data_IF_933122338671
#
_entry.id   IF_933122338671
#
_cell.length_a   1.000
_cell.length_b   1.000
_cell.length_c   1.000
_cell.angle_alpha   90.00
_cell.angle_beta   90.00
_cell.angle_gamma   90.00
#
_symmetry.space_group_name_H-M   'P 1'
#
loop_
_entity.id
_entity.type
_entity.pdbx_description
1 polymer ?
#
# COMPACT_ATOMS: atom_id res chain seq x y z
N UNK A 1 1.91 -30.32 35.14
CA UNK A 1 1.96 -31.25 33.86
C UNK A 1 1.30 -30.19 32.58
N UNK A 2 2.30 -29.66 32.22
CA UNK A 2 1.09 -28.66 31.01
C UNK A 2 1.02 -29.20 30.06
N UNK A 3 -0.38 -29.02 29.84
CA UNK A 3 -0.88 -29.84 28.62
C UNK A 3 -0.35 -29.39 27.59
N UNK A 4 0.31 -29.81 26.77
CA UNK A 4 1.43 -29.45 25.64
C UNK A 4 -0.05 -29.65 24.78
N UNK A 5 -0.95 -28.72 24.23
CA UNK A 5 -1.90 -27.87 22.80
C UNK A 5 -0.99 -28.94 21.68
N UNK A 6 -1.08 -29.96 21.22
CA UNK A 6 -0.67 -30.19 19.88
C UNK A 6 -1.00 -28.87 19.10
N UNK A 7 0.19 -27.87 18.87
CA UNK A 7 -0.51 -26.58 17.43
C UNK A 7 0.35 -27.04 16.56
N UNK A 8 0.26 -27.98 16.45
CA UNK A 8 0.51 -28.62 14.50
C UNK A 8 -0.72 -28.26 14.09
N UNK A 9 -1.87 -29.14 14.59
CA UNK A 9 -3.14 -28.72 14.27
C UNK A 9 -3.61 -27.61 13.36
N UNK A 10 -3.57 -26.73 14.72
CA UNK A 10 -3.75 -25.59 14.04
C UNK A 10 -3.06 -24.53 13.09
N UNK A 11 -1.97 -25.00 13.50
CA UNK A 11 -0.88 -24.30 12.34
C UNK A 11 -1.65 -24.83 10.90
N UNK A 12 -1.52 -25.98 10.70
CA UNK A 12 -1.47 -26.53 9.37
C UNK A 12 -3.18 -26.11 9.25
N UNK A 13 -4.37 -25.64 9.62
CA UNK A 13 -5.33 -25.31 9.39
C UNK A 13 -5.09 -23.85 8.93
N UNK A 14 -4.30 -22.98 9.96
CA UNK A 14 -4.10 -21.42 9.84
C UNK A 14 -3.42 -21.49 8.09
N UNK A 15 -2.37 -22.09 8.37
CA UNK A 15 -1.12 -22.48 6.50
C UNK A 15 -2.49 -22.55 5.53
N UNK A 16 -3.09 -23.76 5.75
CA UNK A 16 -4.49 -24.03 4.65
C UNK A 16 -5.30 -22.79 4.71
N UNK A 17 -6.11 -22.12 5.29
CA UNK A 17 -7.07 -21.23 5.02
C UNK A 17 -6.29 -19.54 4.48
N UNK A 18 -4.81 -19.71 4.53
CA UNK A 18 -3.99 -18.65 4.13
C UNK A 18 -3.76 -19.14 2.88
N UNK A 19 -3.77 -20.15 2.27
CA UNK A 19 -3.53 -21.02 1.29
C UNK A 19 -4.71 -20.49 0.20
N UNK A 20 -5.61 -20.93 0.78
CA UNK A 20 -7.34 -20.40 0.14
C UNK A 20 -7.35 -18.83 0.05
N UNK A 21 -6.66 -17.69 1.14
CA UNK A 21 -7.30 -16.63 0.83
C UNK A 21 -6.15 -15.86 0.21
N UNK A 22 -4.89 -16.70 -0.57
CA UNK A 22 -3.91 -16.11 -1.17
C UNK A 22 -4.72 -16.58 -2.50
N UNK A 23 -4.76 -17.69 -2.50
CA UNK A 23 -5.91 -18.39 -4.25
C UNK A 23 -7.15 -16.93 -4.48
N UNK A 24 -7.85 -17.07 -3.34
CA UNK A 24 -9.04 -16.09 -3.36
C UNK A 24 -8.42 -14.72 -3.71
N UNK A 25 -7.36 -14.00 -3.65
CA UNK A 25 -6.91 -12.87 -3.35
C UNK A 25 -6.84 -12.55 -5.25
N UNK A 26 -6.20 -13.62 -5.76
CA UNK A 26 -5.68 -13.69 -7.07
C UNK A 26 -7.19 -14.24 -7.93
N UNK A 27 -7.64 -15.02 -7.73
CA UNK A 27 -8.60 -15.43 -8.57
C UNK A 27 -9.58 -14.10 -8.74
N UNK A 28 -10.27 -13.45 -7.23
CA UNK A 28 -11.50 -12.53 -7.50
C UNK A 28 -11.07 -11.67 -8.73
N UNK A 29 -9.99 -10.89 -8.56
CA UNK A 29 -9.85 -9.86 -9.69
C UNK A 29 -9.40 -10.21 -10.64
N UNK A 30 -8.79 -11.35 -11.07
CA UNK A 30 -8.95 -11.82 -12.32
C UNK A 30 -10.09 -12.20 -13.16
N UNK A 31 -11.04 -12.68 -12.40
CA UNK A 31 -12.34 -13.05 -12.84
C UNK A 31 -13.21 -11.72 -13.15
N UNK A 32 -12.80 -10.55 -12.01
CA UNK A 32 -13.57 -9.56 -12.28
C UNK A 32 -13.20 -8.31 -13.47
N UNK A 33 -11.65 -8.41 -13.28
CA UNK A 33 -11.30 -7.93 -14.42
C UNK A 33 -11.75 -8.44 -15.75
N UNK A 34 -12.29 -9.65 -16.25
CA UNK A 34 -12.57 -10.59 -17.41
C UNK A 34 -14.34 -10.23 -17.70
N UNK A 35 -14.77 -9.78 -16.38
CA UNK A 35 -16.41 -9.79 -16.82
C UNK A 35 -17.24 -8.45 -16.44
N UNK A 36 -16.08 -7.41 -16.35
CA UNK A 36 -16.38 -6.22 -15.58
C UNK A 36 -15.40 -5.29 -16.31
N UNK A 37 -14.88 -5.20 -17.65
CA UNK A 37 -13.83 -4.75 -18.12
C UNK A 37 -13.83 -3.23 -18.51
N UNK A 38 -15.24 -2.69 -17.94
CA UNK A 38 -15.50 -1.08 -17.68
C UNK A 38 -15.04 -0.93 -16.72
N UNK A 39 -15.55 -1.33 -15.49
CA UNK A 39 -15.36 -1.11 -13.89
C UNK A 39 -13.56 -1.48 -13.78
N UNK A 40 -12.53 -2.77 -14.46
CA UNK A 40 -11.85 -3.21 -14.23
C UNK A 40 -10.74 -1.73 -14.97
N UNK A 41 -11.14 -1.00 -16.02
CA UNK A 41 -10.30 0.06 -16.48
C UNK A 41 -9.87 1.02 -15.29
N UNK A 42 -10.90 1.36 -14.89
CA UNK A 42 -11.02 2.64 -13.59
C UNK A 42 -9.72 1.73 -12.64
N UNK A 43 -9.92 0.63 -12.06
CA UNK A 43 -9.17 -0.04 -11.12
C UNK A 43 -7.46 -0.04 -11.60
N UNK A 44 -7.64 -0.59 -12.56
CA UNK A 44 -6.59 -0.58 -13.25
C UNK A 44 -5.59 1.07 -13.61
N UNK A 45 -6.08 2.21 -13.81
CA UNK A 45 -6.20 3.25 -14.26
C UNK A 45 -5.31 3.48 -12.71
N UNK A 46 -6.06 2.98 -11.91
CA UNK A 46 -6.06 3.81 -9.92
C UNK A 46 -4.67 2.93 -9.57
N UNK A 47 -4.71 1.73 -9.82
CA UNK A 47 -3.45 1.19 -9.65
C UNK A 47 -1.93 1.18 -10.25
N UNK A 48 -2.44 1.76 -11.54
CA UNK A 48 -0.85 2.34 -12.11
C UNK A 48 -0.53 3.94 -11.82
N UNK A 49 -1.44 4.65 -11.64
CA UNK A 49 -1.14 6.17 -10.54
C UNK A 49 -0.51 4.99 -9.52
N UNK A 50 -1.07 4.94 -9.18
CA UNK A 50 -0.34 3.89 -7.56
C UNK A 50 0.79 4.11 -7.47
N UNK A 51 1.50 2.87 -8.36
CA UNK A 51 2.80 2.93 -9.00
C UNK A 51 3.45 3.69 -9.45
N UNK A 52 2.95 4.74 -10.10
CA UNK A 52 3.86 5.93 -10.48
C UNK A 52 4.22 6.40 -9.25
N UNK A 53 3.11 7.11 -8.67
CA UNK A 53 3.33 7.99 -7.17
C UNK A 53 4.48 7.21 -6.25
N UNK A 54 4.40 5.55 -5.84
CA UNK A 54 5.08 5.35 -5.30
C UNK A 54 6.59 5.31 -6.08
N UNK A 55 6.59 4.73 -7.03
CA UNK A 55 8.02 5.14 -7.94
C UNK A 55 8.71 6.74 -7.97
N UNK A 56 8.17 7.98 -8.03
CA UNK A 56 8.44 9.37 -7.76
C UNK A 56 8.66 9.38 -6.11
N UNK A 57 7.53 8.61 -5.58
CA UNK A 57 8.22 9.03 -3.81
C UNK A 57 9.55 8.33 -3.34
N UNK A 58 9.39 7.17 -3.98
CA UNK A 58 11.22 6.45 -3.41
C UNK A 58 12.40 7.07 -4.53
N UNK A 59 11.97 7.49 -5.44
CA UNK A 59 12.90 8.82 -6.44
C UNK A 59 13.61 9.78 -5.60
N UNK A 60 12.11 10.63 -4.52
CA UNK A 60 12.54 11.72 -4.02
C UNK A 60 12.46 11.45 -2.85
N UNK A 61 12.82 10.75 -2.11
CA UNK A 61 13.17 10.45 -0.58
C UNK A 61 14.83 9.74 -0.69
N UNK A 62 14.86 10.66 0.26
CA UNK A 62 16.28 10.73 0.76
C UNK A 62 16.35 9.43 1.95
N UNK A 63 17.94 9.15 1.76
CA UNK A 63 18.62 7.88 2.60
C UNK A 63 19.37 8.71 3.79
N UNK A 64 19.26 10.00 4.07
CA UNK A 64 20.07 10.82 4.86
C UNK A 64 19.33 10.15 5.85
N UNK A 65 20.08 9.98 7.07
CA UNK A 65 19.73 9.55 8.35
C UNK A 65 19.16 10.80 9.37
N UNK A 66 18.24 11.12 9.54
CA UNK A 66 17.87 12.67 10.10
C UNK A 66 18.28 12.02 11.89
N UNK A 67 19.48 12.97 12.08
CA UNK A 67 19.88 13.21 13.50
C UNK A 67 18.95 13.74 14.00
N UNK A 68 17.94 13.49 14.61
CA UNK A 68 17.41 13.80 15.55
C UNK A 68 18.26 13.42 17.21
N UNK A 69 17.67 14.47 18.03
CA UNK A 69 17.77 13.80 19.40
C UNK A 69 17.39 12.23 20.46
N UNK A 70 18.44 12.03 20.59
CA UNK A 70 18.04 10.46 21.02
C UNK A 70 18.48 9.17 19.76
N UNK A 71 18.64 9.56 18.51
CA UNK A 71 19.23 8.88 17.54
C UNK A 71 20.17 7.93 17.37
N UNK A 72 21.09 7.93 18.90
CA UNK A 72 22.07 7.20 19.31
C UNK A 72 21.53 6.25 19.53
N UNK A 73 20.38 5.95 20.53
CA UNK A 73 19.54 4.85 21.12
C UNK A 73 18.50 4.17 20.03
N UNK A 74 18.69 4.27 18.53
CA UNK A 74 17.59 4.01 17.95
C UNK A 74 18.91 4.04 16.39
N UNK A 75 19.38 2.26 16.22
CA UNK A 75 19.77 1.72 15.27
C UNK A 75 18.97 2.04 13.62
N UNK A 76 19.15 3.33 13.68
CA UNK A 76 18.66 3.19 12.51
C UNK A 76 18.93 3.33 11.07
N UNK A 77 18.71 2.47 10.37
CA UNK A 77 19.40 1.66 9.21
C UNK A 77 18.84 2.84 7.73
N UNK A 78 19.80 3.37 6.68
CA UNK A 78 19.64 4.13 5.75
C UNK A 78 18.44 3.76 5.01
N UNK A 79 17.89 2.56 5.35
CA UNK A 79 17.36 1.57 4.57
C UNK A 79 16.02 1.54 4.98
N UNK A 80 15.61 1.54 6.48
CA UNK A 80 14.81 2.18 7.09
C UNK A 80 13.95 3.38 6.86
N UNK A 81 14.82 4.29 7.15
CA UNK A 81 15.05 6.16 6.97
C UNK A 81 14.53 6.23 5.48
N UNK A 82 14.70 5.69 4.45
CA UNK A 82 14.41 5.70 2.99
C UNK A 82 13.10 5.41 3.44
N UNK A 83 12.76 4.02 3.21
CA UNK A 83 11.03 3.97 3.21
C UNK A 83 10.52 4.59 3.86
N UNK A 84 10.33 4.88 5.19
CA UNK A 84 9.52 5.96 6.22
C UNK A 84 9.50 7.38 5.06
N UNK A 85 10.56 7.48 4.63
CA UNK A 85 10.65 9.10 4.06
C UNK A 85 9.56 8.45 2.45
N UNK A 86 10.20 7.42 2.03
CA UNK A 86 9.01 7.39 0.71
C UNK A 86 7.56 7.05 0.80
N UNK A 87 7.08 6.29 2.01
CA UNK A 87 5.60 5.96 2.45
C UNK A 87 5.30 7.87 2.99
N UNK A 88 6.00 8.54 3.41
CA UNK A 88 5.68 10.32 4.04
C UNK A 88 5.06 10.93 2.60
N UNK A 89 6.44 11.27 1.65
CA UNK A 89 6.40 11.89 0.04
C UNK A 89 5.13 11.31 -0.29
N UNK A 90 4.75 9.69 -0.15
CA UNK A 90 3.48 9.38 -1.10
C UNK A 90 2.13 9.78 -0.30
N UNK A 91 2.33 9.60 0.48
CA UNK A 91 1.31 10.47 1.62
C UNK A 91 0.73 11.91 1.27
N UNK A 92 1.89 12.72 1.24
CA UNK A 92 2.23 13.93 0.95
C UNK A 92 1.23 14.12 -0.44
N UNK A 93 1.95 13.51 -1.36
CA UNK A 93 1.69 13.88 -3.27
C UNK A 93 -0.07 13.52 -3.10
N UNK A 94 -0.29 12.02 -2.36
CA UNK A 94 -1.49 11.76 -2.80
C UNK A 94 -2.75 12.64 -2.01
N UNK A 95 -2.46 13.28 -1.24
CA UNK A 95 -3.26 14.31 -0.46
C UNK A 95 -2.93 15.24 -1.17
N UNK A 96 -2.62 16.10 -1.30
CA UNK A 96 -2.24 17.10 -2.44
C UNK A 96 -3.16 16.97 -3.71
N UNK A 97 -2.76 15.47 -3.97
CA UNK A 97 -3.61 15.23 -5.62
C UNK A 97 -5.25 15.16 -5.67
N UNK A 98 -5.22 14.26 -4.00
CA UNK A 98 -6.65 14.07 -3.92
C UNK A 98 -7.73 15.55 -3.55
N UNK A 99 -6.99 16.78 -2.66
CA UNK A 99 -7.48 17.98 -2.32
C UNK A 99 -7.69 18.72 -3.74
N UNK A 100 -6.50 18.47 -4.62
CA UNK A 100 -6.83 19.37 -5.87
C UNK A 100 -8.14 18.61 -6.61
N UNK A 101 -7.90 17.41 -6.86
CA UNK A 101 -9.19 16.67 -7.16
C UNK A 101 -10.60 16.52 -7.25
N UNK A 102 -10.68 16.86 -5.84
CA UNK A 102 -11.95 17.69 -5.03
C UNK A 102 -12.55 18.88 -6.00
N UNK A 103 -11.33 19.80 -5.37
CA UNK A 103 -12.19 21.32 -5.67
C UNK A 103 -12.02 21.14 -7.41
N UNK A 104 -11.23 21.06 -8.13
CA UNK A 104 -11.11 20.53 -9.84
C UNK A 104 -12.81 19.85 -9.84
N UNK A 105 -13.64 18.74 -9.23
CA UNK A 105 -14.77 18.36 -9.42
C UNK A 105 -15.95 19.11 -9.43
N UNK A 106 -15.81 19.63 -8.08
CA UNK A 106 -16.71 20.86 -7.58
C UNK A 106 -17.04 22.25 -8.30
N UNK A 107 -15.66 22.14 -8.95
CA UNK A 107 -15.54 23.57 -10.41
C UNK A 107 -16.08 23.06 -10.91
N UNK A 108 -15.85 21.79 -11.78
CA UNK A 108 -16.49 21.18 -12.73
C UNK A 108 -18.01 21.52 -13.13
N UNK A 109 -18.44 20.89 -11.74
CA UNK A 109 -19.87 20.71 -11.70
C UNK A 109 -20.63 21.98 -11.75
N UNK A 110 -20.24 23.10 -11.34
CA UNK A 110 -20.87 24.10 -11.46
C UNK A 110 -20.51 25.08 -12.80
N UNK A 111 -19.93 24.46 -14.12
CA UNK A 111 -19.79 24.72 -15.41
C UNK A 111 -20.71 23.81 -15.85
N UNK A 112 -21.19 22.82 -15.57
CA UNK A 112 -21.69 22.23 -16.19
C UNK A 112 -23.54 22.14 -16.03
#
# INVERSE_FOLDING_TARGET
MSATIDEGPYLGWMYFLLGIAVASVLIFPAIFFITNPKGAKGALVGLVALVVIGGISYLLADSTIPKFIGSELIEITESTSKMVDTGLFGLYILSVLTALSIVYIEVAKMFK
#
